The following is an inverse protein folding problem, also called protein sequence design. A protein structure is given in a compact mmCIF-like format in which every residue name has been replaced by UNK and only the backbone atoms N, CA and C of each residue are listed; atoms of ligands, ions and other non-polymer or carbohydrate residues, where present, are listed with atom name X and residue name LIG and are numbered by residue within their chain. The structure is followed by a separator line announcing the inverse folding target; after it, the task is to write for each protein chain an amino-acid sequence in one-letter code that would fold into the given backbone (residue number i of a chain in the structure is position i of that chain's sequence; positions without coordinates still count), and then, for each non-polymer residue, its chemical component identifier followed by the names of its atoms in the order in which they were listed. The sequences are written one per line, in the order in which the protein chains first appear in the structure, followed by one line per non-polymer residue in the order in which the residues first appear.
data_IF_848379451321
#
_entry.id   IF_848379451321
#
_cell.length_a   1.000
_cell.length_b   1.000
_cell.length_c   1.000
_cell.angle_alpha   90.00
_cell.angle_beta   90.00
_cell.angle_gamma   90.00
#
_symmetry.space_group_name_H-M   'P 1'
#
loop_
_entity.id
_entity.type
_entity.pdbx_description
1 polymer ?
#
# COMPACT_ATOMS: atom_id res chain seq x y z
N UNK A 1 6.63 19.58 28.34
CA UNK A 1 5.08 20.47 28.36
C UNK A 1 3.68 19.66 28.87
N UNK A 2 3.72 20.33 30.40
CA UNK A 2 2.76 20.03 31.57
C UNK A 2 1.71 20.30 31.46
N UNK A 3 0.87 19.39 30.91
CA UNK A 3 -0.85 19.80 30.81
C UNK A 3 -1.32 20.34 31.83
N UNK A 4 -1.39 21.15 32.16
CA UNK A 4 -2.59 22.14 33.15
C UNK A 4 -3.72 21.70 32.90
N UNK A 5 -4.49 21.51 34.24
CA UNK A 5 -5.85 20.61 34.08
C UNK A 5 -6.99 21.66 33.23
N UNK A 6 -7.59 21.29 32.43
CA UNK A 6 -8.38 22.20 31.98
C UNK A 6 -9.51 23.03 33.21
N UNK A 7 -9.84 24.39 32.18
CA UNK A 7 -11.09 24.47 33.37
C UNK A 7 -12.18 24.05 33.00
N UNK A 8 -13.15 23.66 34.34
CA UNK A 8 -14.56 23.09 33.99
C UNK A 8 -15.60 23.51 33.30
N UNK A 9 -16.02 21.69 32.68
CA UNK A 9 -16.71 22.52 31.35
C UNK A 9 -16.25 22.58 30.07
N UNK A 10 -15.31 22.18 29.75
CA UNK A 10 -14.65 22.11 28.04
C UNK A 10 -14.84 20.62 27.66
N UNK A 11 -15.03 20.11 26.79
CA UNK A 11 -15.29 18.85 26.23
C UNK A 11 -13.75 18.60 26.09
N UNK A 12 -13.50 17.65 26.42
CA UNK A 12 -11.79 16.91 26.35
C UNK A 12 -11.46 16.06 25.00
N UNK A 13 -11.06 16.75 23.70
CA UNK A 13 -10.79 16.20 22.88
C UNK A 13 -9.51 15.66 22.81
N UNK A 14 -9.51 14.09 22.28
CA UNK A 14 -8.09 13.67 22.16
C UNK A 14 -6.97 14.70 21.06
N UNK A 15 -5.75 15.14 21.88
CA UNK A 15 -4.90 15.82 21.34
C UNK A 15 -4.45 15.17 20.25
N UNK A 16 -4.36 15.86 19.19
CA UNK A 16 -3.36 14.89 17.52
C UNK A 16 -2.64 14.88 18.01
N UNK A 17 -1.68 13.65 17.45
CA UNK A 17 -0.43 13.41 17.57
C UNK A 17 0.75 14.39 17.36
N UNK A 18 1.89 14.36 17.85
CA UNK A 18 2.87 15.28 17.30
C UNK A 18 3.16 14.96 15.55
N UNK A 19 3.58 16.28 14.80
CA UNK A 19 4.19 15.84 13.40
C UNK A 19 5.08 14.75 13.15
N UNK A 20 4.42 14.23 12.37
CA UNK A 20 5.36 12.85 11.67
C UNK A 20 4.48 12.11 11.33
N UNK A 21 5.45 10.55 10.99
CA UNK A 21 4.92 9.64 10.26
C UNK A 21 3.28 8.93 11.10
N UNK A 22 3.86 9.10 12.65
CA UNK A 22 2.51 8.98 13.21
C UNK A 22 1.17 9.75 12.85
N UNK A 23 1.49 11.09 12.68
CA UNK A 23 0.08 11.86 12.46
C UNK A 23 -0.38 11.56 11.13
N UNK A 24 0.29 11.23 10.18
CA UNK A 24 -0.42 10.92 8.81
C UNK A 24 -0.83 9.13 9.07
N UNK A 25 -0.35 8.28 9.59
CA UNK A 25 -1.05 7.09 10.13
C UNK A 25 -2.48 7.46 11.38
N UNK A 26 -2.38 8.43 11.79
CA UNK A 26 -3.65 8.58 12.67
C UNK A 26 -4.81 9.42 11.48
N UNK A 27 -4.12 10.02 10.62
CA UNK A 27 -5.10 10.70 10.26
C UNK A 27 -5.84 9.39 8.95
N UNK A 28 -5.45 8.92 8.78
CA UNK A 28 -5.82 7.75 7.59
C UNK A 28 -7.01 6.99 8.40
N UNK A 29 -6.35 6.28 9.39
CA UNK A 29 -7.11 5.74 10.48
C UNK A 29 -8.40 6.34 11.16
N UNK A 30 -8.34 7.70 11.13
CA UNK A 30 -10.05 8.33 11.74
C UNK A 30 -10.62 8.75 10.29
N UNK A 31 -9.77 8.77 9.25
CA UNK A 31 -10.52 8.99 7.60
C UNK A 31 -11.41 7.42 7.68
N UNK A 32 -10.56 6.47 7.48
CA UNK A 32 -10.74 4.93 7.37
C UNK A 32 -12.03 4.59 8.50
N UNK A 33 -12.04 4.71 9.87
CA UNK A 33 -13.00 4.97 10.53
C UNK A 33 -14.38 5.25 10.10
N UNK A 34 -13.91 6.58 9.99
CA UNK A 34 -15.29 7.66 9.46
C UNK A 34 -16.30 6.87 8.16
N UNK A 35 -15.02 6.42 7.12
CA UNK A 35 -16.02 6.42 5.94
C UNK A 35 -16.59 5.19 6.25
N UNK A 36 -16.03 4.07 7.06
CA UNK A 36 -16.56 2.78 6.95
C UNK A 36 -17.42 2.48 8.40
N UNK A 37 -17.38 3.77 8.83
CA UNK A 37 -18.50 3.75 10.41
C UNK A 37 -18.19 2.86 11.36
N UNK A 38 -16.72 3.08 11.13
CA UNK A 38 -16.69 1.88 12.33
C UNK A 38 -16.17 2.37 13.83
N UNK A 39 -16.73 3.76 13.65
CA UNK A 39 -16.42 4.01 15.11
C UNK A 39 -17.59 3.94 15.90
N UNK A 40 -18.73 3.01 15.15
CA UNK A 40 -20.27 2.70 16.02
C UNK A 40 -20.23 1.21 16.10
N UNK A 41 -19.28 0.58 15.68
CA UNK A 41 -19.15 -1.10 14.97
C UNK A 41 -18.52 -1.36 16.73
N UNK A 42 -18.97 -2.45 17.00
CA UNK A 42 -19.29 -3.43 18.12
C UNK A 42 -17.34 -4.14 17.73
N UNK A 43 -16.56 -4.04 18.57
CA UNK A 43 -15.23 -4.73 18.87
C UNK A 43 -15.04 -6.12 18.10
N UNK A 44 -16.07 -7.27 17.97
CA UNK A 44 -16.08 -8.28 17.37
C UNK A 44 -16.65 -7.85 16.15
N UNK A 45 -17.65 -7.37 15.70
CA UNK A 45 -18.46 -6.89 14.40
C UNK A 45 -17.26 -6.57 13.30
N UNK A 46 -16.15 -5.63 13.49
CA UNK A 46 -15.03 -5.27 13.33
C UNK A 46 -14.00 -6.51 12.83
N UNK A 47 -13.99 -7.09 13.81
CA UNK A 47 -12.69 -8.64 13.69
C UNK A 47 -13.27 -9.44 12.73
N UNK A 48 -14.80 -9.29 12.04
CA UNK A 48 -15.38 -10.20 10.97
C UNK A 48 -14.97 -9.40 9.92
N UNK A 49 -15.54 -8.58 9.87
CA UNK A 49 -14.83 -7.58 8.58
C UNK A 49 -13.41 -7.97 8.36
N UNK A 50 -12.72 -7.52 9.00
CA UNK A 50 -11.51 -7.89 9.24
C UNK A 50 -10.99 -9.09 8.52
N UNK A 51 -11.18 -9.80 9.12
CA UNK A 51 -11.17 -11.86 8.93
C UNK A 51 -11.59 -12.14 7.54
N UNK A 52 -13.03 -11.27 7.05
CA UNK A 52 -13.52 -11.64 5.64
C UNK A 52 -12.74 -11.35 5.01
N UNK A 53 -12.26 -10.04 4.90
CA UNK A 53 -11.10 -9.13 4.04
C UNK A 53 -9.75 -10.02 3.64
N UNK A 54 -9.28 -10.41 4.78
CA UNK A 54 -7.90 -11.33 5.13
C UNK A 54 -8.53 -12.43 4.27
N UNK A 55 -9.46 -12.83 4.32
CA UNK A 55 -9.91 -14.05 3.17
C UNK A 55 -10.09 -14.15 2.35
N UNK A 56 -10.77 -13.31 1.43
CA UNK A 56 -10.92 -12.75 0.39
C UNK A 56 -9.27 -12.17 -0.44
N UNK A 57 -8.81 -11.39 0.09
CA UNK A 57 -7.66 -10.93 -0.09
C UNK A 57 -6.26 -12.18 -0.11
N UNK A 58 -6.39 -12.77 0.73
CA UNK A 58 -5.62 -14.06 0.49
C UNK A 58 -5.80 -14.85 -0.73
N UNK A 59 -7.26 -15.01 -1.06
CA UNK A 59 -7.93 -16.49 -1.59
C UNK A 59 -7.78 -15.86 -3.08
N UNK A 60 -7.58 -14.13 -3.16
CA UNK A 60 -7.37 -13.21 -4.58
C UNK A 60 -6.01 -13.69 -5.09
N UNK A 61 -5.05 -13.14 -4.14
CA UNK A 61 -3.77 -13.28 -4.28
C UNK A 61 -3.13 -15.15 -4.40
N UNK A 62 -3.66 -16.06 -3.89
CA UNK A 62 -3.44 -17.29 -4.23
C UNK A 62 -4.19 -17.94 -5.83
N UNK A 63 -5.03 -17.01 -6.33
CA UNK A 63 -5.85 -16.99 -7.25
C UNK A 63 -5.09 -16.27 -8.46
N UNK A 64 -4.10 -15.21 -8.23
CA UNK A 64 -3.47 -14.73 -9.32
C UNK A 64 -1.97 -15.84 -9.24
N UNK A 65 -1.17 -15.80 -8.40
CA UNK A 65 -0.36 -16.89 -8.65
C UNK A 65 -0.49 -17.93 -8.99
N UNK A 66 -1.29 -18.58 -8.51
CA UNK A 66 -1.81 -20.10 -9.19
C UNK A 66 -2.40 -19.94 -10.76
N UNK A 67 -3.44 -18.88 -10.57
CA UNK A 67 -3.98 -19.07 -12.39
C UNK A 67 -3.61 -18.20 -13.14
N UNK A 68 -3.00 -17.33 -12.99
CA UNK A 68 -2.25 -16.54 -13.59
C UNK A 68 -1.61 -16.71 -14.63
N UNK A 69 -0.13 -17.08 -13.94
CA UNK A 69 0.85 -17.26 -15.03
C UNK A 69 0.69 -18.49 -16.09
N UNK A 70 -0.23 -19.37 -16.24
CA UNK A 70 -0.53 -20.37 -17.07
C UNK A 70 -0.85 -19.12 -18.36
N UNK A 71 -1.70 -18.21 -17.66
CA UNK A 71 -2.66 -17.36 -18.75
C UNK A 71 -2.13 -16.91 -19.36
N UNK A 72 -0.71 -15.71 -18.93
CA UNK A 72 -0.10 -14.80 -19.15
C UNK A 72 1.46 -15.34 -20.34
N UNK A 73 1.60 -17.19 -19.96
CA UNK A 73 2.57 -17.76 -21.04
C UNK A 73 1.71 -18.23 -21.99
N UNK A 74 0.41 -18.02 -22.34
CA UNK A 74 -0.60 -18.54 -23.41
C UNK A 74 -0.55 -17.08 -23.90
N UNK A 75 -1.34 -15.92 -23.52
CA UNK A 75 -1.10 -14.49 -24.16
C UNK A 75 0.26 -14.12 -24.82
N UNK A 76 1.58 -14.33 -24.07
CA UNK A 76 2.63 -14.18 -24.53
C UNK A 76 2.97 -14.66 -25.70
N UNK A 77 2.96 -15.61 -25.98
CA UNK A 77 3.21 -16.60 -26.95
C UNK A 77 2.42 -15.89 -28.39
N UNK A 78 0.95 -15.90 -28.29
CA UNK A 78 0.10 -15.03 -29.40
C UNK A 78 0.38 -13.55 -29.45
N UNK A 79 1.12 -13.10 -28.49
CA UNK A 79 1.84 -11.29 -28.77
C UNK A 79 2.67 -11.40 -29.70
N UNK A 80 3.64 -12.25 -29.29
CA UNK A 80 4.73 -12.91 -29.92
C UNK A 80 4.37 -13.03 -31.64
N UNK A 81 3.69 -13.80 -31.54
CA UNK A 81 3.50 -14.21 -33.17
C UNK A 81 3.00 -13.10 -33.85
N UNK A 82 2.28 -11.91 -33.27
CA UNK A 82 1.82 -10.92 -34.21
C UNK A 82 2.47 -9.57 -34.03
N UNK A 83 3.14 -9.70 -32.92
CA UNK A 83 4.35 -8.79 -33.15
C UNK A 83 5.61 -8.45 -33.74
N UNK A 84 6.17 -9.88 -33.21
CA UNK A 84 7.17 -10.09 -33.82
C UNK A 84 7.54 -11.39 -34.94
N UNK A 85 6.64 -11.99 -35.37
CA UNK A 85 6.83 -12.60 -36.39
C UNK A 85 7.67 -14.12 -35.93
N UNK A 86 8.09 -13.67 -34.86
CA UNK A 86 8.68 -14.98 -34.15
C UNK A 86 8.19 -15.51 -33.01
N UNK A 87 8.17 -16.71 -32.86
CA UNK A 87 7.17 -17.79 -32.18
C UNK A 87 7.97 -17.89 -30.76
N UNK A 88 9.69 -17.58 -31.21
CA UNK A 88 10.23 -18.19 -29.75
C UNK A 88 10.98 -16.44 -28.89
N UNK A 89 10.38 -15.74 -29.42
CA UNK A 89 10.51 -14.19 -28.80
C UNK A 89 10.48 -14.41 -27.02
N UNK A 90 11.43 -14.61 -26.27
CA UNK A 90 11.16 -14.69 -25.11
C UNK A 90 10.79 -13.59 -24.40
N UNK A 91 9.28 -13.24 -24.63
CA UNK A 91 8.44 -12.11 -23.79
C UNK A 91 8.85 -11.89 -22.54
N UNK A 92 9.02 -13.70 -21.73
CA UNK A 92 9.09 -13.06 -20.16
C UNK A 92 10.24 -12.79 -20.11
N UNK A 93 11.21 -12.76 -20.87
CA UNK A 93 12.72 -12.32 -20.46
C UNK A 93 12.89 -10.93 -20.45
N UNK A 94 12.15 -10.18 -21.48
CA UNK A 94 11.96 -8.82 -21.87
C UNK A 94 11.05 -7.86 -20.22
N UNK A 95 10.06 -8.57 -20.26
CA UNK A 95 9.38 -8.58 -18.78
C UNK A 95 9.59 -8.51 -18.16
N UNK A 96 10.61 -9.81 -17.73
CA UNK A 96 11.29 -9.95 -15.90
C UNK A 96 12.48 -8.17 -16.24
N UNK A 97 12.92 -8.12 -17.32
CA UNK A 97 14.40 -6.86 -17.31
C UNK A 97 13.36 -5.84 -16.65
N UNK A 98 12.25 -5.44 -17.72
CA UNK A 98 11.38 -4.02 -17.65
C UNK A 98 10.90 -4.28 -15.94
N UNK A 99 9.93 -5.33 -15.40
CA UNK A 99 9.68 -5.44 -14.12
C UNK A 99 10.99 -5.04 -13.14
N UNK A 100 12.08 -5.44 -13.19
CA UNK A 100 12.77 -5.78 -12.29
C UNK A 100 13.56 -3.98 -12.12
N UNK A 101 13.37 -3.46 -13.53
CA UNK A 101 13.94 -2.12 -13.86
C UNK A 101 12.93 -1.05 -13.47
N UNK A 102 11.48 -1.68 -13.43
CA UNK A 102 10.30 -0.93 -12.83
C UNK A 102 10.40 -0.42 -10.96
N UNK A 103 11.02 -2.02 -10.64
CA UNK A 103 10.78 -2.43 -9.45
C UNK A 103 11.81 -1.68 -8.79
N UNK A 104 12.93 -1.23 -9.38
CA UNK A 104 14.43 -0.78 -8.64
C UNK A 104 14.17 1.09 -9.22
N UNK A 105 13.71 1.43 -9.64
CA UNK A 105 13.34 3.18 -10.34
C UNK A 105 12.05 3.11 -9.31
N UNK A 106 11.35 2.73 -8.74
CA UNK A 106 10.12 2.64 -7.33
C UNK A 106 10.95 2.69 -6.63
N UNK A 107 11.48 1.69 -6.32
CA UNK A 107 12.50 1.64 -5.04
C UNK A 107 13.52 2.96 -4.51
N UNK A 108 13.97 3.07 -5.56
CA UNK A 108 15.10 4.56 -6.13
C UNK A 108 14.70 5.99 -5.86
N UNK A 109 13.47 5.93 -6.22
CA UNK A 109 12.09 7.18 -6.07
C UNK A 109 12.14 7.31 -4.64
N UNK A 110 11.15 6.09 -4.38
CA UNK A 110 10.63 6.50 -2.75
C UNK A 110 12.17 6.05 -1.96
N UNK A 111 13.05 5.26 -2.04
CA UNK A 111 14.18 6.18 -1.59
C UNK A 111 15.11 7.49 -1.44
N UNK A 112 15.29 8.10 -2.58
CA UNK A 112 15.13 9.11 -2.61
C UNK A 112 13.85 10.06 -2.16
N UNK A 113 12.84 9.88 -2.22
CA UNK A 113 11.87 10.96 -1.44
C UNK A 113 11.82 11.05 -0.04
N UNK A 114 12.58 9.81 0.03
CA UNK A 114 13.08 9.39 2.18
C UNK A 114 14.41 10.23 2.41
N UNK A 115 15.37 10.09 1.28
CA UNK A 115 16.82 11.08 1.74
C UNK A 115 16.58 12.40 1.28
N UNK A 116 16.15 12.75 0.67
CA UNK A 116 15.21 14.41 0.42
C UNK A 116 14.80 14.69 1.83
N UNK A 117 14.11 13.81 2.88
CA UNK A 117 13.42 14.13 3.94
C UNK A 117 14.35 14.63 4.87
N UNK A 118 15.58 13.38 4.78
CA UNK A 118 16.46 13.55 5.80
C UNK A 118 17.93 14.50 5.67
N UNK A 119 18.31 14.88 4.32
CA UNK A 119 19.39 15.87 4.06
C UNK A 119 19.26 17.51 4.72
N UNK A 120 17.83 17.75 4.66
CA UNK A 120 17.84 19.07 4.98
C UNK A 120 18.28 19.99 6.03
N UNK A 121 18.96 19.35 6.82
CA UNK A 121 19.63 19.74 8.06
C UNK A 121 21.20 19.56 8.50
N UNK A 122 22.31 19.62 7.80
CA UNK A 122 23.28 18.99 8.03
C UNK A 122 23.98 20.32 6.47
N UNK A 123 24.09 21.81 6.47
CA UNK A 123 24.43 22.59 6.36
C UNK A 123 24.66 24.04 6.74
N UNK A 124 25.80 23.95 7.72
CA UNK A 124 26.37 24.99 8.69
C UNK A 124 27.90 24.76 8.58
#
# INVERSE_FOLDING_TARGET
MSSQPPPPGQPSYPHPPPPGFKRTLWRWSVIFESTFALSMMQPWEKGLIWSTLIIITTLFWLSVFTYYPGHLAYLSRRFAYYVFEDENADLRAIFREWLRDQIRQCLDGVRGLFGMAAGGRVEL
#
